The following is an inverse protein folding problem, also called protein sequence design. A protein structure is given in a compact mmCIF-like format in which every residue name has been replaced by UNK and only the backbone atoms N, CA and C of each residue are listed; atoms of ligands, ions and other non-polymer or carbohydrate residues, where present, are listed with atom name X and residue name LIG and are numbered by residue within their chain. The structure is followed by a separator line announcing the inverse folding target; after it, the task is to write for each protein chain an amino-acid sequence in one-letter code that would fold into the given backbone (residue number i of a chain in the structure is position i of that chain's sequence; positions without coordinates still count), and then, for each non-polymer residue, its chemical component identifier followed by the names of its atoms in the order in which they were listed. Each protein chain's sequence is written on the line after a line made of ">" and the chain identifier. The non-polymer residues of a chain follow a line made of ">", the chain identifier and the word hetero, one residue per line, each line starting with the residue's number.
data_IF_238139377699
#
_entry.id   IF_238139377699
#
_cell.length_a   1.000
_cell.length_b   1.000
_cell.length_c   1.000
_cell.angle_alpha   90.00
_cell.angle_beta   90.00
_cell.angle_gamma   90.00
#
_symmetry.space_group_name_H-M   'P 1'
#
loop_
_entity.id
_entity.type
_entity.pdbx_description
1 polymer ?
#
# COMPACT_ATOMS: atom_id res chain seq x y z
N UNK A 1 -4.06 2.78 -12.59
CA UNK A 1 -4.86 3.17 -11.08
C UNK A 1 -3.88 2.92 -10.39
N UNK A 2 -4.25 4.14 -9.19
CA UNK A 2 -3.22 3.52 -8.14
C UNK A 2 -4.62 3.99 -6.44
N UNK A 3 -3.94 2.59 -5.53
CA UNK A 3 -4.49 2.76 -4.26
C UNK A 3 -3.81 3.28 -3.26
N UNK A 4 -3.98 3.85 -2.18
CA UNK A 4 -3.56 4.35 -1.36
C UNK A 4 -4.36 3.63 0.08
N UNK A 5 -3.96 2.67 0.87
CA UNK A 5 -4.93 1.61 1.87
C UNK A 5 -3.83 1.71 3.13
N UNK A 6 -4.61 1.88 3.94
CA UNK A 6 -3.73 2.33 5.39
C UNK A 6 -4.41 0.90 6.23
N UNK A 7 -3.12 0.45 6.69
CA UNK A 7 -2.94 -0.88 7.45
C UNK A 7 -3.79 -0.61 8.83
N UNK A 8 -3.84 0.84 9.21
CA UNK A 8 -4.60 0.82 10.44
C UNK A 8 -5.35 0.82 10.87
N UNK A 9 -6.53 0.47 9.72
CA UNK A 9 -8.05 0.65 9.49
C UNK A 9 -8.79 0.16 10.98
N UNK A 10 -9.89 0.64 11.27
CA UNK A 10 -10.69 0.02 12.23
C UNK A 10 -11.00 -1.13 11.41
N UNK A 11 -11.48 -2.17 12.45
CA UNK A 11 -12.47 -3.11 11.86
C UNK A 11 -12.20 -4.04 10.70
N UNK A 12 -11.36 -3.56 9.62
CA UNK A 12 -10.83 -4.17 8.59
C UNK A 12 -9.16 -4.39 8.75
N UNK A 13 -8.83 -5.33 8.38
CA UNK A 13 -7.41 -5.59 8.43
C UNK A 13 -6.43 -5.11 6.86
N UNK A 14 -5.50 -3.94 7.06
CA UNK A 14 -5.51 -3.84 5.69
C UNK A 14 -4.94 -4.57 4.68
N UNK A 15 -4.23 -5.19 4.94
CA UNK A 15 -3.18 -6.67 4.40
C UNK A 15 -4.51 -7.49 4.03
N UNK A 16 -5.64 -7.97 4.73
CA UNK A 16 -7.16 -8.81 4.22
C UNK A 16 -7.57 -7.60 3.08
N UNK A 17 -7.74 -6.61 2.81
CA UNK A 17 -8.21 -6.03 1.98
C UNK A 17 -7.09 -5.76 0.89
N UNK A 18 -5.91 -6.02 0.97
CA UNK A 18 -5.26 -5.84 0.06
C UNK A 18 -5.45 -7.22 -0.87
N UNK A 19 -5.24 -8.38 0.23
CA UNK A 19 -5.32 -10.06 -0.79
C UNK A 19 -6.90 -9.74 -1.51
N UNK A 20 -7.57 -9.01 -0.90
CA UNK A 20 -9.57 -9.74 -1.53
C UNK A 20 -9.04 -8.67 -2.56
N UNK A 21 -8.39 -7.06 -2.99
CA UNK A 21 -8.24 -6.68 -4.48
C UNK A 21 -7.57 -7.39 -4.99
N UNK A 22 -6.21 -8.43 -4.66
CA UNK A 22 -5.63 -8.57 -5.57
C UNK A 22 -6.81 -10.00 -6.33
N UNK A 23 -6.91 -10.32 -5.17
CA UNK A 23 -8.50 -11.83 -5.87
C UNK A 23 -9.23 -11.36 -6.92
N UNK A 24 -9.38 -10.07 -7.01
CA UNK A 24 -10.62 -9.51 -7.33
C UNK A 24 -10.06 -9.13 -8.78
N UNK A 25 -9.35 -8.18 -8.76
CA UNK A 25 -8.36 -7.03 -10.11
C UNK A 25 -7.29 -7.51 -10.54
N UNK A 26 -6.63 -8.56 -9.47
CA UNK A 26 -5.20 -9.37 -10.32
C UNK A 26 -3.85 -7.64 -10.03
N UNK A 27 -3.05 -7.51 -11.01
CA UNK A 27 -2.04 -6.78 -10.34
C UNK A 27 -2.62 -5.23 -11.05
N UNK A 28 -3.88 -4.97 -11.33
CA UNK A 28 -4.10 -3.52 -11.57
C UNK A 28 -5.68 -3.14 -10.40
N UNK A 29 -5.58 -2.25 -9.16
CA UNK A 29 -4.05 -1.46 -9.19
C UNK A 29 -3.18 -1.45 -8.76
N UNK A 30 -2.55 -0.49 -8.97
CA UNK A 30 -1.49 -0.49 -8.34
C UNK A 30 -1.41 0.12 -6.71
N UNK A 31 -0.91 -0.73 -5.52
CA UNK A 31 -1.50 -0.49 -4.41
C UNK A 31 -0.59 -0.05 -3.24
N UNK A 32 -0.65 0.96 -2.75
CA UNK A 32 0.34 1.54 -1.59
C UNK A 32 0.07 1.36 -0.30
N UNK A 33 0.59 0.61 0.21
CA UNK A 33 0.30 0.70 2.26
C UNK A 33 0.97 2.03 2.80
N UNK A 34 -0.43 2.63 2.75
CA UNK A 34 0.39 4.22 3.66
C UNK A 34 -0.23 3.75 5.26
N UNK A 35 0.92 3.83 5.80
CA UNK A 35 0.87 3.52 7.46
C UNK A 35 1.66 4.36 7.97
N UNK A 36 1.33 4.24 9.72
CA UNK A 36 2.37 4.29 10.83
C UNK A 36 3.47 3.18 11.26
N UNK A 37 3.09 2.62 10.70
CA UNK A 37 4.30 1.34 10.73
C UNK A 37 5.37 1.35 9.72
N UNK A 38 6.42 1.58 10.74
CA UNK A 38 7.53 1.50 9.60
C UNK A 38 7.72 -0.30 9.08
N UNK A 39 8.43 -0.61 7.95
CA UNK A 39 8.18 -2.37 7.55
C UNK A 39 8.60 -3.30 8.72
N UNK A 40 9.63 -2.87 9.30
CA UNK A 40 10.51 -3.66 10.48
C UNK A 40 9.70 -3.58 11.91
N UNK A 41 8.43 -2.69 11.38
CA UNK A 41 7.58 -3.03 13.16
C UNK A 41 6.24 -3.81 12.18
N UNK A 42 6.12 -4.48 11.22
CA UNK A 42 5.04 -5.19 10.81
C UNK A 42 5.55 -7.05 10.86
N UNK A 43 5.20 -7.62 11.31
CA UNK A 43 5.44 -9.21 11.52
C UNK A 43 4.72 -9.77 10.31
N UNK A 44 4.61 -8.66 9.30
CA UNK A 44 4.28 -9.58 7.41
C UNK A 44 4.76 -8.45 6.93
N UNK A 45 5.44 -8.78 5.78
CA UNK A 45 5.66 -8.06 4.79
C UNK A 45 4.85 -7.51 3.86
N UNK A 46 4.62 -6.36 3.65
CA UNK A 46 3.64 -5.61 2.45
C UNK A 46 3.98 -6.67 1.12
N UNK A 47 5.12 -6.58 0.73
CA UNK A 47 5.04 -7.22 -0.50
C UNK A 47 4.79 -8.87 -0.78
N UNK A 48 4.88 -9.42 0.52
CA UNK A 48 4.49 -10.55 0.16
C UNK A 48 3.42 -10.85 0.19
N UNK A 49 2.26 -9.63 0.90
CA UNK A 49 0.22 -9.51 1.04
C UNK A 49 0.12 -9.12 -0.56
N UNK A 50 1.14 -8.71 -1.72
CA UNK A 50 0.64 -7.86 -3.00
C UNK A 50 0.58 -6.85 -2.56
N UNK A 51 0.85 -5.80 -1.94
CA UNK A 51 1.52 -4.45 -2.47
C UNK A 51 3.03 -4.55 -3.13
N UNK A 52 2.45 -3.38 -3.72
CA UNK A 52 3.49 -3.07 -4.83
C UNK A 52 4.29 -1.43 -4.01
N UNK A 53 4.15 -0.79 -3.17
CA UNK A 53 4.82 0.01 -2.60
C UNK A 53 4.51 0.13 -1.28
N UNK A 54 5.76 0.20 0.02
CA UNK A 54 5.23 0.73 1.07
C UNK A 54 5.80 2.06 2.00
N UNK A 55 4.84 3.13 2.40
CA UNK A 55 4.69 4.29 2.64
C UNK A 55 4.79 4.69 4.12
N UNK A 56 5.82 4.72 4.86
CA UNK A 56 5.16 5.12 6.75
C UNK A 56 4.86 6.96 6.17
N UNK A 57 3.64 6.91 7.33
CA UNK A 57 3.36 8.17 7.13
C UNK A 57 4.03 9.55 8.19
N UNK A 58 4.52 10.59 7.84
CA UNK A 58 3.16 11.18 6.69
C UNK A 58 3.73 10.99 4.89
N UNK A 59 2.64 11.10 4.63
CA UNK A 59 2.96 11.37 3.08
C UNK A 59 2.82 12.86 2.82
N UNK A 60 4.39 13.24 2.38
CA UNK A 60 4.27 14.64 1.56
C UNK A 60 3.73 14.37 0.52
N UNK A 61 3.87 15.84 -0.38
CA UNK A 61 3.57 16.21 -1.28
C UNK A 61 4.48 15.93 -2.67
N UNK A 62 6.10 15.67 -1.97
CA UNK A 62 6.96 15.60 -2.45
C UNK A 62 7.08 13.97 -3.08
N UNK A 63 7.17 13.42 -1.86
CA UNK A 63 6.96 11.51 -1.70
C UNK A 63 5.73 11.03 -2.92
N UNK A 64 4.62 11.23 -3.00
CA UNK A 64 3.68 11.65 -3.44
C UNK A 64 3.75 11.96 -5.14
N UNK A 65 4.62 13.19 -5.29
CA UNK A 65 5.35 13.29 -6.76
C UNK A 65 6.28 12.39 -6.70
N UNK A 66 7.06 12.10 -6.11
CA UNK A 66 8.08 11.06 -6.76
C UNK A 66 7.58 9.68 -6.89
N UNK A 67 6.40 9.07 -6.30
CA UNK A 67 5.55 7.86 -6.16
C UNK A 67 4.99 7.71 -7.92
N UNK A 68 4.09 8.76 -8.20
CA UNK A 68 3.59 9.01 -9.02
C UNK A 68 3.98 8.95 -10.54
N UNK A 69 5.50 9.52 -10.25
CA UNK A 69 6.10 9.64 -11.31
C UNK A 69 6.90 8.17 -11.62
N UNK A 70 7.33 7.67 -11.01
CA UNK A 70 7.65 6.27 -11.27
C UNK A 70 6.80 5.11 -11.69
N UNK A 71 5.40 5.67 -11.74
CA UNK A 71 4.24 5.03 -11.79
C UNK A 71 4.11 5.21 -13.73
N UNK A 72 5.06 4.80 -14.69
CA UNK A 72 4.32 5.36 -15.89
C UNK A 72 3.31 4.37 -16.27
N UNK A 73 2.45 4.74 -16.44
CA UNK A 73 1.01 4.72 -17.07
C UNK A 73 1.37 4.71 -18.70
#
# INVERSE_FOLDING_TARGET
>A
KVVFLDLGMPEVDGFEACRRMRALAGDSPFIVALTGWAESQLDRSPSAEGFDAHVVKPMTRRKLQQLLRGLSV
#
